data_IF_989382430844
#
_entry.id   IF_989382430844
#
_cell.length_a   1.000
_cell.length_b   1.000
_cell.length_c   1.000
_cell.angle_alpha   90.00
_cell.angle_beta   90.00
_cell.angle_gamma   90.00
#
_symmetry.space_group_name_H-M   'P 1'
#
loop_
_entity.id
_entity.type
_entity.pdbx_description
1 polymer ?
#
# COMPACT_ATOMS: atom_id res chain seq x y z
N UNK A 1 16.16 -7.95 13.66
CA UNK A 1 16.75 -6.46 13.03
C UNK A 1 18.12 -6.34 13.73
N UNK A 2 19.08 -6.29 12.40
CA UNK A 2 20.61 -5.82 12.14
C UNK A 2 20.97 -4.30 12.00
N UNK A 3 21.62 -3.54 12.01
CA UNK A 3 22.24 -2.27 12.31
C UNK A 3 22.42 -1.78 10.55
N UNK A 4 21.81 -0.78 10.36
CA UNK A 4 22.01 -0.38 9.17
C UNK A 4 22.64 0.73 9.26
N UNK A 5 23.68 1.16 8.17
CA UNK A 5 24.39 2.35 8.51
C UNK A 5 23.60 4.13 7.85
N UNK A 6 23.36 4.74 8.41
CA UNK A 6 22.84 5.57 8.73
C UNK A 6 20.97 5.68 8.70
N UNK A 7 20.52 4.37 9.11
CA UNK A 7 19.50 4.09 9.09
C UNK A 7 18.78 3.11 10.30
N UNK A 8 19.97 3.32 11.46
CA UNK A 8 19.21 2.74 12.58
C UNK A 8 19.28 1.26 12.50
N UNK A 9 18.36 0.52 13.12
CA UNK A 9 18.32 -1.07 12.82
C UNK A 9 17.03 -1.24 11.63
N UNK A 10 17.50 -2.00 10.76
CA UNK A 10 16.78 -2.69 9.57
C UNK A 10 15.56 -4.30 9.85
N UNK A 11 14.93 -4.46 9.27
CA UNK A 11 14.27 -5.54 9.29
C UNK A 11 15.01 -6.65 7.84
N UNK A 12 15.00 -7.62 8.11
CA UNK A 12 15.95 -8.63 7.20
C UNK A 12 15.04 -9.85 6.59
N UNK A 13 15.10 -10.30 5.49
CA UNK A 13 14.38 -11.61 5.48
C UNK A 13 15.13 -12.97 5.35
N UNK A 14 14.65 -13.61 6.53
CA UNK A 14 15.80 -15.27 6.70
C UNK A 14 15.32 -16.42 5.86
N UNK A 15 14.46 -15.70 4.84
CA UNK A 15 13.75 -16.66 3.24
C UNK A 15 13.47 -15.69 2.58
N UNK A 16 13.27 -16.75 1.68
CA UNK A 16 12.56 -16.13 0.47
C UNK A 16 11.10 -15.89 0.94
N UNK A 17 10.29 -14.88 0.19
CA UNK A 17 9.04 -14.63 0.35
C UNK A 17 8.76 -14.45 -1.29
N UNK A 18 7.12 -14.88 -1.68
CA UNK A 18 6.24 -14.51 -2.90
C UNK A 18 5.49 -12.86 -2.43
N UNK A 19 5.16 -12.68 -3.27
CA UNK A 19 3.88 -11.50 -3.74
C UNK A 19 2.76 -12.33 -2.55
N UNK A 20 2.58 -11.46 -1.52
CA UNK A 20 1.24 -11.76 -0.69
C UNK A 20 1.26 -13.03 0.28
N UNK A 21 3.04 -13.25 0.72
CA UNK A 21 3.50 -14.19 1.51
C UNK A 21 3.63 -13.09 3.29
N UNK A 22 3.08 -13.90 3.77
CA UNK A 22 3.39 -13.28 5.41
C UNK A 22 4.25 -13.14 5.93
N UNK A 23 5.37 -12.11 6.27
CA UNK A 23 6.35 -11.62 6.76
C UNK A 23 6.33 -11.74 8.06
N UNK A 24 5.56 -10.88 8.50
CA UNK A 24 5.29 -10.79 10.24
C UNK A 24 4.02 -10.06 10.57
N UNK A 25 3.57 -10.79 11.82
CA UNK A 25 2.46 -10.29 12.72
C UNK A 25 2.47 -10.14 14.03
N UNK A 26 1.78 -8.69 14.64
CA UNK A 26 2.68 -8.44 15.49
C UNK A 26 1.07 -7.59 16.39
N UNK A 27 0.85 -7.89 17.55
CA UNK A 27 0.33 -7.03 18.52
C UNK A 27 0.47 -5.34 18.66
N UNK A 28 0.27 -4.43 18.94
CA UNK A 28 0.58 -3.36 18.78
C UNK A 28 0.91 -3.02 20.15
N UNK A 29 1.95 -2.37 20.43
CA UNK A 29 2.13 -1.48 21.80
C UNK A 29 1.52 -0.70 22.18
N UNK A 30 0.37 0.23 21.38
CA UNK A 30 -0.13 1.07 21.51
C UNK A 30 -1.31 1.40 20.36
N UNK A 31 -2.66 1.37 20.68
CA UNK A 31 -3.47 1.59 19.24
C UNK A 31 -3.79 3.47 20.16
N UNK A 32 -4.17 4.44 19.24
CA UNK A 32 -4.67 5.85 19.22
C UNK A 32 -5.44 6.39 17.60
N UNK A 33 -6.28 7.56 18.47
CA UNK A 33 -6.29 8.67 17.40
C UNK A 33 -5.62 9.23 17.09
N UNK A 34 -5.48 9.24 15.61
CA UNK A 34 -4.60 10.16 14.76
C UNK A 34 -4.41 11.57 15.10
N UNK A 35 -5.88 12.04 15.47
CA UNK A 35 -5.85 13.22 15.59
C UNK A 35 -7.12 13.30 16.59
N UNK A 36 -7.15 14.24 17.88
CA UNK A 36 -8.13 14.14 19.24
C UNK A 36 -8.90 15.11 18.97
N UNK A 37 -9.93 15.11 18.33
CA UNK A 37 -10.82 16.88 17.85
C UNK A 37 -11.54 17.58 19.40
N UNK A 38 -11.05 18.68 19.33
CA UNK A 38 -11.62 19.67 20.35
C UNK A 38 -10.82 20.30 20.92
N UNK A 39 -9.48 20.08 21.07
CA UNK A 39 -8.17 20.07 22.03
C UNK A 39 -7.20 20.95 20.59
N UNK A 40 -7.09 22.29 21.35
CA UNK A 40 -6.12 23.13 20.15
C UNK A 40 -4.57 23.27 20.94
N UNK A 41 -3.85 24.19 20.89
CA UNK A 41 -2.45 24.02 21.36
C UNK A 41 -2.68 23.62 23.03
N UNK A 42 -3.64 23.86 23.41
CA UNK A 42 -3.25 22.48 24.92
C UNK A 42 -3.84 21.37 24.70
N UNK A 43 -3.74 20.63 23.39
CA UNK A 43 -3.79 19.02 23.21
C UNK A 43 -2.47 18.55 23.83
N UNK A 44 -1.49 19.73 23.24
CA UNK A 44 -0.16 18.47 23.32
C UNK A 44 0.57 18.46 25.19
N UNK A 45 0.26 19.31 25.88
CA UNK A 45 0.16 19.23 27.35
C UNK A 45 -0.70 17.98 28.09
N UNK A 46 -1.74 17.75 27.93
CA UNK A 46 -2.96 16.60 27.51
C UNK A 46 -2.55 15.84 26.91
N UNK A 47 -2.64 15.73 25.93
CA UNK A 47 -1.68 14.38 25.47
C UNK A 47 -0.59 13.61 25.92
N UNK A 48 0.47 14.55 25.96
CA UNK A 48 1.37 14.06 26.42
C UNK A 48 1.48 13.36 28.10
N UNK A 49 0.22 14.11 29.11
CA UNK A 49 -0.02 13.55 30.35
C UNK A 49 -0.76 12.22 30.30
N UNK A 50 -1.55 12.00 29.12
CA UNK A 50 -2.40 10.55 29.32
C UNK A 50 -1.21 9.88 28.62
N UNK A 51 -0.94 10.25 27.16
CA UNK A 51 0.59 9.05 26.96
C UNK A 51 1.62 8.59 28.21
N UNK A 52 1.99 8.98 28.82
CA UNK A 52 2.82 9.15 30.02
C UNK A 52 2.02 7.89 31.28
N UNK A 53 0.80 8.79 31.13
CA UNK A 53 -0.36 7.51 32.10
C UNK A 53 -0.40 6.33 31.47
N UNK A 54 -0.30 5.97 30.17
CA UNK A 54 -0.58 4.56 29.63
C UNK A 54 0.39 4.01 29.74
N UNK A 55 1.80 4.86 29.41
CA UNK A 55 3.09 4.26 29.36
C UNK A 55 3.48 3.68 30.81
N UNK A 56 3.09 4.44 31.81
CA UNK A 56 3.10 3.85 33.23
C UNK A 56 2.25 2.67 33.83
N UNK A 57 1.63 2.52 33.19
CA UNK A 57 0.63 1.40 32.81
C UNK A 57 0.72 -0.10 32.19
N UNK A 58 1.68 -0.55 31.22
CA UNK A 58 2.28 -1.14 30.25
C UNK A 58 3.18 -1.78 31.22
N UNK A 59 3.31 -3.20 30.70
CA UNK A 59 4.35 -4.01 31.41
C UNK A 59 5.77 -3.52 31.27
N UNK A 60 6.92 -3.91 31.90
CA UNK A 60 8.27 -2.81 31.36
C UNK A 60 8.78 -3.27 30.10
N UNK A 61 8.35 -4.66 29.91
CA UNK A 61 8.59 -5.25 28.69
C UNK A 61 8.22 -4.24 27.35
N UNK A 62 7.17 -3.98 27.45
CA UNK A 62 6.55 -3.37 26.60
C UNK A 62 6.69 -1.59 26.63
N UNK A 63 7.02 -1.16 27.76
CA UNK A 63 7.65 0.45 28.01
C UNK A 63 8.83 0.39 27.24
N UNK A 64 9.76 -0.51 28.03
CA UNK A 64 10.93 -0.52 27.65
C UNK A 64 10.92 -0.82 25.58
N UNK A 65 10.31 -1.41 25.27
CA UNK A 65 10.41 -1.76 23.87
C UNK A 65 9.86 -0.20 23.03
N UNK A 66 8.71 0.55 23.38
CA UNK A 66 8.36 1.85 22.91
C UNK A 66 9.65 2.61 23.25
N UNK A 67 10.09 2.54 24.44
CA UNK A 67 11.09 4.20 24.89
C UNK A 67 12.41 3.96 24.46
N UNK A 68 12.60 2.44 23.61
CA UNK A 68 13.92 1.98 22.34
C UNK A 68 13.65 2.14 20.93
N UNK A 69 12.45 2.67 20.57
CA UNK A 69 12.11 3.05 19.19
C UNK A 69 12.77 4.87 18.83
N UNK A 70 13.23 4.72 17.48
CA UNK A 70 13.93 5.69 16.54
C UNK A 70 13.22 7.34 17.82
N UNK A 71 13.41 8.21 17.53
CA UNK A 71 13.25 9.52 17.51
C UNK A 71 13.60 10.65 16.45
N UNK A 72 13.28 10.74 15.56
CA UNK A 72 14.17 11.80 14.68
C UNK A 72 13.71 13.29 15.31
N UNK A 73 12.42 13.15 16.20
CA UNK A 73 11.85 14.87 16.08
C UNK A 73 12.58 15.56 17.94
N UNK A 74 13.68 14.59 18.26
CA UNK A 74 13.78 15.09 19.89
C UNK A 74 13.74 16.52 19.84
N UNK A 75 13.31 16.74 20.29
CA UNK A 75 13.35 18.31 21.40
C UNK A 75 12.98 17.89 23.20
N UNK A 76 13.81 18.55 23.89
CA UNK A 76 13.55 18.08 25.43
C UNK A 76 12.37 17.93 26.33
N UNK A 77 11.40 18.83 25.46
CA UNK A 77 10.10 18.87 26.33
C UNK A 77 9.29 18.07 25.76
N UNK A 78 9.19 16.83 24.83
CA UNK A 78 7.94 16.49 24.03
C UNK A 78 8.64 15.11 23.68
N UNK A 79 9.33 14.12 24.43
CA UNK A 79 9.94 13.12 23.65
C UNK A 79 9.32 11.67 23.35
N UNK A 80 7.91 11.70 24.32
CA UNK A 80 7.21 10.40 23.24
C UNK A 80 6.56 10.60 22.14
N UNK A 81 6.04 12.38 22.10
CA UNK A 81 5.53 12.80 20.72
C UNK A 81 6.31 12.22 19.59
N UNK A 82 8.00 12.20 19.70
CA UNK A 82 8.45 12.52 18.72
C UNK A 82 8.60 11.09 18.26
N UNK A 83 8.58 9.86 19.61
CA UNK A 83 8.76 8.46 19.21
C UNK A 83 7.24 8.17 18.52
N UNK A 84 6.52 8.70 18.87
CA UNK A 84 5.12 8.47 18.18
C UNK A 84 4.93 9.02 16.72
N UNK A 85 5.44 10.17 16.57
CA UNK A 85 5.07 10.88 15.00
C UNK A 85 6.30 10.29 14.17
N UNK A 86 7.65 9.27 14.77
CA UNK A 86 8.67 9.02 13.90
C UNK A 86 8.02 7.34 13.60
N UNK A 87 7.48 6.54 14.37
CA UNK A 87 7.36 5.09 14.60
C UNK A 87 5.72 4.85 14.37
N UNK A 88 5.01 5.47 14.00
CA UNK A 88 3.01 5.24 14.24
C UNK A 88 2.76 5.21 12.47
N UNK A 89 2.40 3.84 12.24
CA UNK A 89 1.66 3.33 11.21
C UNK A 89 0.09 3.20 11.41
N UNK A 90 -0.35 4.03 9.93
CA UNK A 90 -1.64 4.47 10.29
C UNK A 90 -2.81 2.84 10.16
N UNK A 91 -3.91 2.53 10.54
CA UNK A 91 -4.71 1.33 10.87
C UNK A 91 -6.00 1.91 10.27
N UNK A 92 -6.29 2.95 9.16
CA UNK A 92 -7.72 3.30 8.96
C UNK A 92 -8.76 3.81 10.63
N UNK A 93 -9.82 3.34 9.74
CA UNK A 93 -11.03 3.87 10.80
C UNK A 93 -11.40 2.70 11.76
N UNK A 94 -11.56 2.53 12.56
CA UNK A 94 -11.72 1.76 13.84
C UNK A 94 -13.59 1.35 13.64
N UNK A 95 -14.15 0.40 14.25
CA UNK A 95 -15.38 0.13 14.14
C UNK A 95 -16.04 0.73 15.40
N UNK A 96 -17.39 1.89 14.75
CA UNK A 96 -17.75 2.59 15.51
C UNK A 96 -16.98 3.97 15.89
N UNK A 97 -15.92 4.35 15.31
CA UNK A 97 -15.30 5.46 14.94
C UNK A 97 -15.33 6.00 14.26
N UNK A 98 -15.31 7.68 13.86
CA UNK A 98 -15.30 8.67 12.61
C UNK A 98 -13.63 8.89 12.28
N UNK A 99 -12.84 8.71 13.37
CA UNK A 99 -11.30 9.32 12.92
C UNK A 99 -10.41 8.02 12.55
N UNK A 100 -9.54 8.63 12.01
CA UNK A 100 -8.36 7.42 11.40
C UNK A 100 -7.73 7.36 12.95
N UNK A 101 -6.61 6.08 12.86
CA UNK A 101 -6.14 5.75 14.03
C UNK A 101 -4.53 5.37 13.87
N UNK A 102 -3.62 5.00 14.67
CA UNK A 102 -2.62 4.75 14.75
C UNK A 102 -2.35 3.91 15.57
N UNK A 103 -1.23 3.18 15.09
CA UNK A 103 -0.86 2.25 16.09
C UNK A 103 0.53 2.41 16.19
N UNK A 104 1.23 1.80 17.14
CA UNK A 104 2.89 1.95 17.49
C UNK A 104 2.97 0.11 17.56
N UNK A 105 4.47 -0.54 16.91
CA UNK A 105 4.31 -1.68 16.84
C UNK A 105 6.54 -1.68 17.79
N UNK A 106 7.05 -2.76 18.06
CA UNK A 106 7.82 -2.88 18.88
C UNK A 106 9.26 -3.13 17.52
N UNK A 107 8.80 -3.97 16.60
CA UNK A 107 9.45 -4.68 15.22
C UNK A 107 8.94 -3.93 14.50
N UNK A 108 7.79 -3.52 13.99
CA UNK A 108 7.05 -3.34 12.84
C UNK A 108 7.77 -2.14 11.99
N UNK A 109 7.40 -0.78 13.54
CA UNK A 109 7.85 0.13 13.17
C UNK A 109 8.96 0.64 13.13
N UNK A 110 10.13 -0.23 12.99
CA UNK A 110 11.55 -0.14 13.04
C UNK A 110 11.83 -0.56 11.32
N UNK A 111 10.47 -0.78 10.40
CA UNK A 111 11.11 -1.24 9.10
C UNK A 111 11.59 -0.05 8.72
N UNK A 112 12.67 -0.48 7.56
CA UNK A 112 13.40 0.79 6.92
C UNK A 112 12.22 1.48 6.00
N UNK A 113 12.48 2.80 5.55
CA UNK A 113 11.94 3.44 4.24
C UNK A 113 12.67 2.92 2.64
N UNK A 114 11.69 2.78 1.85
CA UNK A 114 11.72 2.77 0.29
C UNK A 114 10.78 3.59 -0.28
N UNK A 115 11.41 3.94 -1.32
CA UNK A 115 10.38 4.32 -2.09
C UNK A 115 9.46 3.53 -2.85
N UNK A 116 10.41 2.67 -3.49
CA UNK A 116 9.86 1.23 -4.04
C UNK A 116 10.14 0.74 -2.84
N UNK A 117 8.71 0.28 -1.80
CA UNK A 117 8.67 -0.70 -0.97
C UNK A 117 8.75 -2.11 -1.51
N UNK A 118 9.45 -3.38 -0.85
CA UNK A 118 9.30 -4.54 -1.07
C UNK A 118 7.92 -5.26 -0.03
N UNK A 119 7.66 -4.40 0.93
CA UNK A 119 6.95 -4.62 1.79
C UNK A 119 5.58 -3.78 1.88
N UNK A 120 4.38 -4.17 2.73
CA UNK A 120 3.60 -3.61 2.89
C UNK A 120 2.81 -3.80 3.84
N UNK A 121 2.57 -2.63 5.39
CA UNK A 121 1.76 -3.21 6.68
C UNK A 121 0.40 -3.16 6.51
N UNK A 122 -0.45 -3.98 7.24
CA UNK A 122 -2.02 -4.21 6.90
C UNK A 122 -2.80 -4.23 7.92
N UNK A 123 -3.44 -3.41 8.32
CA UNK A 123 -4.18 -3.60 10.24
C UNK A 123 -5.21 -4.51 9.52
N UNK A 124 -5.07 -5.40 10.90
CA UNK A 124 -5.94 -6.64 11.18
C UNK A 124 -6.82 -7.00 11.97
N UNK A 125 -7.88 -6.31 11.51
CA UNK A 125 -8.98 -6.17 12.73
C UNK A 125 -9.66 -7.22 13.63
N UNK A 126 -9.83 -8.68 13.06
CA UNK A 126 -9.81 -9.39 13.50
C UNK A 126 -8.82 -9.99 14.55
N UNK A 127 -7.67 -10.70 14.70
CA UNK A 127 -6.76 -10.57 15.15
C UNK A 127 -6.26 -9.42 15.85
N UNK A 128 -6.65 -8.09 15.74
CA UNK A 128 -6.12 -6.64 16.25
C UNK A 128 -4.86 -6.48 16.38
N UNK A 129 -4.18 -6.77 15.09
CA UNK A 129 -2.72 -6.64 14.90
C UNK A 129 -2.27 -6.01 13.46
N UNK A 130 -1.15 -5.65 13.92
CA UNK A 130 -0.46 -5.38 11.92
C UNK A 130 0.24 -6.29 11.69
N UNK A 131 -0.23 -6.32 10.35
CA UNK A 131 0.80 -8.21 9.62
C UNK A 131 1.72 -6.72 8.74
N UNK A 132 2.67 -7.78 8.11
CA UNK A 132 3.27 -6.91 6.90
C UNK A 132 4.04 -8.14 5.79
N UNK A 133 3.33 -8.18 4.82
CA UNK A 133 3.38 -8.82 3.67
C UNK A 133 3.82 -8.48 2.14
N UNK A 134 4.61 -9.50 1.67
CA UNK A 134 5.07 -9.12 0.73
C UNK A 134 4.41 -8.56 -0.51
N UNK A 135 5.57 -7.56 -1.10
CA UNK A 135 4.48 -6.49 -2.86
C UNK A 135 5.27 -7.27 -3.53
N UNK A 136 6.90 -8.42 -3.65
CA UNK A 136 7.26 -8.94 -4.72
C UNK A 136 7.97 -9.85 -4.04
N UNK A 137 8.65 -10.74 -4.89
CA UNK A 137 9.49 -11.71 -4.53
C UNK A 137 10.98 -11.02 -3.86
N UNK A 138 11.51 -11.57 -2.32
CA UNK A 138 11.82 -10.90 -1.78
C UNK A 138 13.11 -12.22 -1.16
N UNK A 139 14.65 -12.26 -1.19
CA UNK A 139 15.08 -12.89 -1.30
C UNK A 139 15.71 -13.48 0.30
N UNK A 140 16.42 -14.18 0.57
CA UNK A 140 16.82 -14.42 2.00
C UNK A 140 18.15 -13.26 2.04
N UNK A 141 17.96 -12.46 3.16
CA UNK A 141 19.08 -11.26 3.74
C UNK A 141 19.04 -10.01 3.01
N UNK A 142 17.97 -9.75 1.97
CA UNK A 142 17.23 -8.56 1.47
C UNK A 142 16.55 -8.12 2.46
N UNK A 143 16.82 -6.52 2.80
CA UNK A 143 16.17 -5.66 3.52
C UNK A 143 14.51 -5.14 3.36
N UNK A 144 13.52 -6.00 4.24
CA UNK A 144 12.43 -5.15 4.13
C UNK A 144 12.32 -4.39 4.49
N UNK A 145 11.67 -3.38 3.66
CA UNK A 145 11.22 -2.32 3.39
C UNK A 145 9.65 -1.62 3.19
N UNK A 146 8.92 -0.79 3.67
CA UNK A 146 7.96 -0.12 3.80
C UNK A 146 7.44 1.22 2.85
N UNK A 147 7.10 1.89 2.27
CA UNK A 147 6.80 3.29 2.34
C UNK A 147 6.49 3.84 3.83
N UNK A 148 6.95 4.98 3.76
CA UNK A 148 6.99 6.00 5.16
C UNK A 148 6.26 7.79 4.24
N UNK A 149 5.91 7.41 2.73
CA UNK A 149 5.23 8.45 1.51
C UNK A 149 3.94 8.92 2.49
N UNK A 150 3.02 9.64 2.20
CA UNK A 150 1.79 10.07 2.19
C UNK A 150 1.17 9.48 0.85
N UNK A 151 0.13 9.22 1.21
CA UNK A 151 -0.54 9.11 -0.28
C UNK A 151 -0.29 10.06 -1.43
N UNK A 152 -0.19 11.32 -1.26
CA UNK A 152 0.47 12.96 -2.05
C UNK A 152 1.95 12.79 -2.44
N UNK A 153 2.67 12.23 -1.97
CA UNK A 153 4.03 12.08 -2.32
C UNK A 153 4.42 10.35 -2.61
N UNK A 154 3.45 9.37 -2.95
CA UNK A 154 3.90 8.22 -2.67
C UNK A 154 4.52 7.76 -4.80
N UNK A 155 3.54 8.62 -5.30
CA UNK A 155 3.53 9.26 -6.87
C UNK A 155 4.40 10.39 -7.38
N UNK A 156 4.89 11.40 -6.31
CA UNK A 156 5.57 12.57 -6.47
C UNK A 156 6.89 12.12 -7.21
N UNK A 157 7.86 13.10 -7.26
CA UNK A 157 9.03 13.34 -8.39
C UNK A 157 10.03 12.70 -7.04
N UNK A 158 11.46 12.53 -7.40
CA UNK A 158 12.66 12.38 -6.20
C UNK A 158 12.75 13.51 -5.61
N UNK A 159 12.45 15.01 -5.67
CA UNK A 159 12.37 16.03 -5.17
C UNK A 159 11.38 16.08 -4.34
N UNK A 160 9.98 15.88 -4.26
CA UNK A 160 9.40 15.36 -3.29
C UNK A 160 9.31 15.12 -2.18
N UNK A 161 9.42 13.31 -2.93
CA UNK A 161 9.43 12.52 -2.09
C UNK A 161 10.58 12.69 -0.73
N UNK A 162 11.91 12.97 -1.55
CA UNK A 162 13.23 13.55 -0.34
C UNK A 162 12.51 14.86 0.56
N UNK A 163 11.59 15.76 -0.15
CA UNK A 163 11.50 16.79 0.94
C UNK A 163 10.50 16.48 1.85
N UNK A 164 9.29 15.79 1.48
CA UNK A 164 8.74 15.09 2.72
C UNK A 164 9.26 14.22 3.50
N UNK A 165 10.38 13.34 3.44
CA UNK A 165 11.09 12.47 4.23
C UNK A 165 12.22 13.35 5.09
N UNK A 166 12.82 14.50 4.14
CA UNK A 166 13.11 15.42 4.68
C UNK A 166 12.48 15.92 6.30
N UNK A 167 11.43 16.57 5.78
CA UNK A 167 10.44 17.36 6.77
C UNK A 167 9.81 16.66 8.06
N UNK A 168 9.82 15.20 7.56
CA UNK A 168 9.27 14.17 8.49
C UNK A 168 9.78 13.19 9.52
N UNK A 169 10.88 13.11 8.38
CA UNK A 169 11.61 12.27 9.35
C UNK A 169 12.93 12.57 9.16
N UNK A 170 13.12 13.54 8.72
CA UNK A 170 14.60 14.16 9.03
C UNK A 170 16.28 13.43 8.18
N UNK A 171 15.79 12.51 6.99
CA UNK A 171 16.56 12.18 6.24
C UNK A 171 17.10 12.13 4.84
N UNK A 172 17.59 12.34 4.31
CA UNK A 172 17.40 12.13 2.92
C UNK A 172 17.77 10.69 2.15
N UNK A 173 16.58 10.15 1.76
CA UNK A 173 16.25 8.89 1.37
C UNK A 173 17.34 8.98 0.34
N UNK A 174 18.09 7.66 0.23
CA UNK A 174 18.89 7.14 -0.54
C UNK A 174 18.93 5.56 -1.07
N UNK A 175 17.60 5.30 -0.94
CA UNK A 175 16.97 4.20 -1.69
C UNK A 175 17.69 3.81 -3.04
N UNK A 176 17.32 2.72 -3.62
CA UNK A 176 17.36 2.36 -4.71
C UNK A 176 16.72 2.94 -6.09
N UNK A 177 15.51 3.74 -5.85
CA UNK A 177 14.98 4.80 -6.54
C UNK A 177 15.59 5.97 -6.21
N UNK A 178 15.59 6.53 -5.68
CA UNK A 178 16.78 7.78 -5.14
C UNK A 178 17.95 7.49 -5.28
N UNK A 179 18.43 6.84 -5.34
CA UNK A 179 20.28 6.24 -5.92
C UNK A 179 20.57 6.32 -7.22
N UNK A 180 18.48 6.37 -8.36
CA UNK A 180 18.98 6.02 -9.66
C UNK A 180 19.61 7.38 -10.22
N UNK A 181 20.81 7.36 -11.57
CA UNK A 181 21.03 8.09 -12.13
C UNK A 181 20.41 8.94 -12.59
N UNK A 182 20.60 10.62 -12.83
CA UNK A 182 20.09 11.59 -13.14
C UNK A 182 19.12 11.35 -14.74
N UNK A 183 19.54 10.41 -15.48
CA UNK A 183 18.71 9.86 -16.76
C UNK A 183 17.76 9.00 -16.15
N UNK A 184 17.94 7.83 -15.52
CA UNK A 184 16.88 7.07 -14.88
C UNK A 184 16.11 7.19 -13.75
N UNK A 185 16.00 8.49 -13.45
CA UNK A 185 15.29 9.21 -12.33
C UNK A 185 14.51 9.63 -12.67
N UNK A 186 14.50 10.37 -13.99
CA UNK A 186 13.78 11.17 -15.01
C UNK A 186 12.15 10.28 -15.63
N UNK A 187 13.14 9.18 -15.71
CA UNK A 187 12.38 7.93 -15.97
C UNK A 187 11.38 7.24 -15.07
N UNK A 188 11.94 7.37 -13.86
CA UNK A 188 11.20 6.75 -13.17
C UNK A 188 10.15 7.70 -12.54
N UNK A 189 10.88 9.46 -12.53
CA UNK A 189 9.94 10.08 -12.19
C UNK A 189 8.51 10.92 -13.30
N UNK A 190 8.97 10.08 -14.41
CA UNK A 190 7.89 10.32 -15.41
C UNK A 190 6.30 9.05 -15.49
N UNK A 191 7.38 7.94 -15.12
CA UNK A 191 6.22 6.72 -14.39
C UNK A 191 5.47 6.73 -13.94
N UNK A 192 5.93 7.28 -12.26
CA UNK A 192 5.09 8.16 -11.19
C UNK A 192 4.03 8.70 -11.73
N UNK A 193 4.54 9.99 -12.06
CA UNK A 193 3.73 11.01 -12.64
C UNK A 193 2.32 10.67 -13.66
N UNK A 194 2.51 9.19 -14.40
CA UNK A 194 1.60 8.86 -14.99
C UNK A 194 0.87 8.08 -14.58
N UNK A 195 1.24 7.43 -13.10
CA UNK A 195 0.38 6.47 -12.15
C UNK A 195 -0.18 7.72 -11.36
N UNK A 196 -0.08 8.58 -11.24
CA UNK A 196 -0.46 10.14 -10.19
C UNK A 196 -1.50 10.11 -11.21
N UNK A 197 -1.37 10.37 -12.06
CA UNK A 197 -2.79 11.32 -13.11
C UNK A 197 -3.70 10.40 -13.84
N UNK A 198 -3.44 8.69 -13.29
CA UNK A 198 -4.66 8.08 -13.36
C UNK A 198 -6.00 7.57 -12.57
N UNK A 199 -6.02 8.67 -12.38
CA UNK A 199 -7.31 9.13 -10.78
C UNK A 199 -8.40 8.00 -11.86
N UNK A 200 -8.97 6.98 -10.75
CA UNK A 200 -10.04 6.44 -11.39
C UNK A 200 -10.47 5.86 -9.88
N UNK A 201 -12.14 5.78 -10.41
CA UNK A 201 -12.33 5.13 -9.15
C UNK A 201 -12.81 3.67 -9.48
N UNK A 202 -11.97 2.53 -8.41
CA UNK A 202 -12.29 1.51 -8.61
C UNK A 202 -13.75 0.67 -9.04
N UNK A 203 -14.63 1.22 -8.61
CA UNK A 203 -15.99 0.80 -9.01
C UNK A 203 -16.58 1.55 -9.72
N UNK A 204 -16.08 2.38 -10.81
CA UNK A 204 -16.85 2.92 -11.79
C UNK A 204 -16.54 1.82 -12.88
N UNK A 205 -17.82 1.00 -13.22
CA UNK A 205 -17.85 0.02 -14.36
C UNK A 205 -18.49 0.62 -16.01
N UNK A 206 -18.39 2.03 -15.73
CA UNK A 206 -19.18 3.30 -16.83
C UNK A 206 -18.60 2.73 -18.20
N UNK A 207 -17.37 2.74 -18.21
CA UNK A 207 -16.25 3.00 -19.08
C UNK A 207 -16.36 1.22 -20.21
N UNK A 208 -16.19 0.13 -19.27
CA UNK A 208 -16.32 -1.03 -19.50
C UNK A 208 -17.82 -1.39 -20.26
N UNK A 209 -19.05 -0.78 -19.62
CA UNK A 209 -20.40 -1.13 -20.00
C UNK A 209 -20.47 -0.21 -21.25
N UNK A 210 -19.96 0.50 -21.29
CA UNK A 210 -20.19 1.61 -22.89
C UNK A 210 -19.46 0.96 -23.69
N UNK A 211 -18.32 0.29 -23.24
CA UNK A 211 -17.35 0.03 -24.49
C UNK A 211 -18.00 -1.50 -25.22
N UNK A 212 -18.52 -1.89 -24.03
CA UNK A 212 -19.20 -3.69 -24.26
C UNK A 212 -20.46 -3.12 -25.50
N UNK A 213 -21.25 -1.94 -25.22
CA UNK A 213 -22.44 -1.75 -25.66
C UNK A 213 -22.16 -0.46 -27.15
N UNK A 214 -20.50 -0.90 -27.77
CA UNK A 214 -20.30 -0.04 -28.28
C UNK A 214 -19.15 -1.09 -29.43
N UNK A 215 -20.01 -2.18 -30.03
CA UNK A 215 -19.25 -2.98 -31.16
C UNK A 215 -18.18 -2.38 -32.33
N UNK A 216 -18.65 -0.84 -32.11
CA UNK A 216 -17.22 0.30 -33.45
C UNK A 216 -16.37 0.17 -32.57
N UNK A 217 -15.91 0.26 -31.33
CA UNK A 217 -14.65 0.59 -30.58
C UNK A 217 -13.67 -0.76 -30.99
N UNK A 218 -12.73 -0.44 -30.90
CA UNK A 218 -11.24 -1.67 -31.01
C UNK A 218 -11.51 -2.40 -29.27
N UNK A 219 -10.97 -3.33 -29.64
CA UNK A 219 -10.92 -4.52 -28.52
C UNK A 219 -9.23 -4.14 -27.54
N UNK A 220 -8.91 -4.44 -28.53
CA UNK A 220 -6.86 -3.63 -27.93
C UNK A 220 -6.97 -2.47 -27.52
N UNK A 221 -7.76 -1.64 -27.98
CA UNK A 221 -7.71 -0.19 -27.58
C UNK A 221 -8.27 0.05 -26.29
N UNK A 222 -8.99 -0.91 -25.86
CA UNK A 222 -9.78 -0.60 -24.47
C UNK A 222 -8.55 -1.42 -23.13
N UNK A 223 -8.23 -2.32 -23.38
CA UNK A 223 -7.23 -3.18 -22.64
C UNK A 223 -5.60 -2.51 -22.22
N UNK A 224 -5.50 -1.60 -23.49
CA UNK A 224 -4.31 -1.57 -24.02
C UNK A 224 -3.26 -0.32 -22.83
N UNK A 225 -4.47 0.51 -22.42
CA UNK A 225 -3.66 1.60 -21.29
C UNK A 225 -4.25 1.12 -20.04
N UNK A 226 -4.93 0.10 -19.40
CA UNK A 226 -4.88 -0.53 -18.14
C UNK A 226 -3.58 -1.79 -18.27
N UNK A 227 -3.13 -2.15 -19.24
CA UNK A 227 -1.72 -3.37 -19.15
C UNK A 227 -0.62 -2.27 -19.22
N UNK A 228 -0.66 -1.42 -19.99
CA UNK A 228 0.36 -0.72 -19.82
C UNK A 228 0.47 -0.01 -18.35
N UNK A 229 -0.55 0.68 -17.85
CA UNK A 229 -0.43 1.01 -16.03
C UNK A 229 -0.19 0.08 -14.95
N UNK A 230 -0.59 -1.02 -15.21
CA UNK A 230 0.05 -2.01 -14.51
C UNK A 230 1.37 -2.45 -14.45
N UNK A 231 1.66 -2.51 -16.18
CA UNK A 231 3.25 -3.09 -16.36
C UNK A 231 4.49 -1.81 -15.75
N UNK A 232 3.63 -0.59 -15.38
CA UNK A 232 4.78 0.58 -15.03
C UNK A 232 4.40 0.45 -14.04
N UNK A 233 3.42 0.23 -13.28
CA UNK A 233 3.54 -0.01 -11.07
C UNK A 233 4.41 -1.30 -10.83
N UNK A 234 4.47 -2.13 -11.81
CA UNK A 234 5.46 -3.35 -11.25
C UNK A 234 6.79 -3.39 -11.87
N UNK A 235 7.06 -2.51 -12.70
CA UNK A 235 8.55 -2.20 -12.90
C UNK A 235 9.16 -1.27 -12.55
N UNK A 236 7.99 -0.27 -11.56
CA UNK A 236 8.87 1.16 -10.71
C UNK A 236 8.36 0.63 -9.51
N UNK A 237 8.15 -0.77 -9.20
CA UNK A 237 7.35 -1.07 -7.92
C UNK A 237 7.05 -0.30 -7.06
N UNK A 238 5.48 0.50 -7.83
CA UNK A 238 4.66 1.57 -6.80
C UNK A 238 3.33 1.27 -7.36
N UNK A 239 3.09 0.51 -6.10
CA UNK A 239 1.47 -0.04 -6.28
C UNK A 239 0.75 0.81 -5.82
N UNK A 240 0.41 2.18 -6.07
CA UNK A 240 -0.91 2.82 -5.77
C UNK A 240 -2.02 2.59 -5.74
N UNK A 241 -2.55 1.78 -4.76
CA UNK A 241 -4.00 1.47 -4.39
C UNK A 241 -5.45 1.40 -5.18
N UNK A 242 -5.64 2.51 -5.14
CA UNK A 242 -6.54 2.86 -6.21
C UNK A 242 -6.92 2.51 -7.35
N UNK A 243 -5.50 3.10 -8.00
CA UNK A 243 -5.13 2.74 -9.27
C UNK A 243 -5.02 1.23 -10.01
N UNK A 244 -3.99 0.61 -9.05
CA UNK A 244 -4.32 -1.01 -9.21
C UNK A 244 -5.49 -1.69 -9.19
N UNK A 245 -5.83 -1.47 -8.46
CA UNK A 245 -7.31 -1.89 -8.22
C UNK A 245 -8.99 -1.70 -9.20
N UNK A 246 -8.41 -0.25 -9.58
CA UNK A 246 -9.54 0.21 -10.64
C UNK A 246 -8.93 -1.02 -12.33
N UNK A 247 -7.30 -0.74 -12.07
CA UNK A 247 -6.82 -1.19 -13.92
C UNK A 247 -7.04 -2.55 -13.66
N UNK A 248 -6.76 -3.27 -12.68
CA UNK A 248 -6.87 -4.73 -12.69
C UNK A 248 -8.34 -5.31 -12.93
N UNK A 249 -9.34 -4.32 -12.13
CA UNK A 249 -10.80 -4.98 -12.26
C UNK A 249 -11.39 -4.65 -13.59
N UNK A 250 -10.48 -3.55 -14.77
CA UNK A 250 -11.18 -2.78 -15.67
C UNK A 250 -10.68 -4.24 -16.84
N UNK A 251 -9.45 -4.90 -16.54
CA UNK A 251 -8.91 -5.60 -17.74
C UNK A 251 -9.72 -7.05 -17.46
N UNK A 252 -9.90 -7.34 -16.04
CA UNK A 252 -10.88 -8.58 -15.58
C UNK A 252 -11.88 -8.48 -16.44
N UNK A 253 -13.06 -7.33 -16.28
CA UNK A 253 -14.31 -7.59 -17.43
C UNK A 253 -14.50 -7.53 -18.25
N UNK A 254 -12.89 -6.75 -18.58
CA UNK A 254 -13.14 -6.47 -20.05
C UNK A 254 -12.63 -8.26 -20.98
N UNK A 255 -11.79 -8.92 -20.48
CA UNK A 255 -11.52 -9.95 -20.88
C UNK A 255 -12.54 -11.10 -20.80
N UNK A 256 -12.96 -10.79 -19.90
CA UNK A 256 -14.90 -11.71 -19.32
C UNK A 256 -15.45 -11.58 -20.89
N UNK A 257 -15.82 -10.08 -20.68
CA UNK A 257 -16.96 -10.17 -21.63
C UNK A 257 -16.15 -10.52 -23.20
N UNK A 258 -14.87 -10.45 -23.77
CA UNK A 258 -14.39 -11.38 -24.53
C UNK A 258 -14.43 -12.86 -24.62
N UNK A 259 -14.53 -13.60 -23.47
CA UNK A 259 -14.41 -15.06 -23.06
C UNK A 259 -12.90 -15.42 -23.23
N UNK A 260 -12.14 -14.38 -22.87
CA UNK A 260 -10.82 -14.82 -22.51
C UNK A 260 -10.30 -15.47 -21.05
N UNK A 261 -10.58 -16.56 -21.19
CA UNK A 261 -10.74 -17.17 -19.92
C UNK A 261 -8.82 -17.18 -18.94
N UNK A 262 -7.97 -17.27 -19.95
CA UNK A 262 -6.15 -16.98 -19.91
C UNK A 262 -5.89 -15.79 -19.03
N UNK A 263 -6.38 -14.50 -20.05
CA UNK A 263 -6.18 -13.72 -19.77
C UNK A 263 -7.23 -13.29 -18.22
N UNK A 264 -8.29 -13.36 -17.97
CA UNK A 264 -8.66 -13.26 -16.91
C UNK A 264 -8.03 -14.01 -15.63
N UNK A 265 -8.05 -15.58 -15.64
CA UNK A 265 -7.08 -15.76 -14.55
C UNK A 265 -6.23 -14.99 -14.58
N UNK A 266 -5.24 -14.60 -15.34
CA UNK A 266 -4.30 -13.77 -15.24
C UNK A 266 -4.03 -12.43 -14.27
N UNK A 267 -5.18 -11.50 -14.40
CA UNK A 267 -5.65 -10.54 -14.07
C UNK A 267 -5.90 -10.69 -12.52
N UNK A 268 -6.82 -11.54 -12.57
CA UNK A 268 -7.98 -11.98 -11.05
C UNK A 268 -7.29 -12.70 -10.27
N UNK A 269 -5.80 -13.37 -10.54
CA UNK A 269 -4.83 -14.04 -9.54
C UNK A 269 -3.72 -12.55 -9.00
N UNK A 270 -3.23 -12.05 -9.66
CA UNK A 270 -2.60 -10.21 -9.79
C UNK A 270 -3.72 -9.91 -9.00
N UNK A 271 -4.77 -9.73 -9.08
CA UNK A 271 -5.61 -8.73 -8.23
C UNK A 271 -5.84 -9.49 -6.53
N UNK A 272 -5.97 -10.98 -6.09
CA UNK A 272 -5.92 -11.78 -5.12
C UNK A 272 -4.63 -11.46 -4.58
N UNK A 273 -3.32 -11.54 -5.04
CA UNK A 273 -2.93 -11.51 -4.62
C UNK A 273 -1.84 -9.91 -3.88
N UNK A 274 -2.23 -8.90 -4.41
CA UNK A 274 -2.06 -7.38 -4.26
C UNK A 274 -3.50 -7.37 -2.97
N UNK A 275 -4.64 -7.92 -3.26
CA UNK A 275 -5.88 -7.46 -2.57
C UNK A 275 -5.15 -8.51 -0.98
N UNK A 276 -4.62 -9.28 -0.98
CA UNK A 276 -4.13 -9.55 0.46
C UNK A 276 -2.97 -8.82 0.93
N UNK A 277 -2.34 -8.26 0.08
CA UNK A 277 -1.37 -7.70 0.73
C UNK A 277 -1.77 -6.39 1.39
N UNK A 278 -2.61 -5.32 0.77
CA UNK A 278 -3.16 -4.17 1.01
C UNK A 278 -4.49 -4.47 2.36
N UNK A 279 -5.07 -5.26 2.24
CA UNK A 279 -6.66 -5.93 3.00
C UNK A 279 -6.38 -7.14 3.86
N UNK A 280 -5.93 -7.99 3.72
CA UNK A 280 -5.32 -9.36 4.53
C UNK A 280 -5.89 -10.35 4.19
N UNK A 281 -7.18 -10.14 3.28
CA UNK A 281 -7.62 -11.47 2.45
C UNK A 281 -7.86 -10.92 1.07
N UNK A 282 -8.53 -12.13 0.34
CA UNK A 282 -8.43 -11.43 -1.34
C UNK A 282 -9.66 -11.08 -1.90
N UNK A 283 -10.86 -10.47 -0.83
CA UNK A 283 -11.98 -10.05 -1.28
C UNK A 283 -12.41 -10.93 -2.51
N UNK A 284 -12.91 -12.40 -2.47
CA UNK A 284 -13.48 -13.37 -3.31
C UNK A 284 -12.60 -13.30 -4.96
N UNK A 285 -11.26 -12.78 -4.88
CA UNK A 285 -11.14 -12.64 -6.42
C UNK A 285 -10.49 -14.01 -5.95
N UNK A 286 -9.76 -15.30 -5.87
CA UNK A 286 -9.94 -16.67 -6.06
C UNK A 286 -11.01 -17.27 -6.64
N UNK A 287 -11.83 -16.95 -5.93
CA UNK A 287 -13.47 -17.43 -6.49
C UNK A 287 -13.07 -16.91 -7.87
N UNK A 288 -13.61 -16.19 -8.23
CA UNK A 288 -13.42 -15.35 -9.82
C UNK A 288 -12.39 -16.05 -10.41
N UNK A 289 -10.98 -16.53 -10.01
CA UNK A 289 -9.92 -17.07 -10.56
C UNK A 289 -10.05 -18.60 -10.84
N UNK A 290 -10.85 -19.21 -10.15
CA UNK A 290 -11.59 -20.60 -10.23
C UNK A 290 -12.49 -21.09 -11.10
N UNK A 291 -13.60 -20.00 -10.83
CA UNK A 291 -14.64 -19.92 -12.59
C UNK A 291 -15.13 -18.98 -12.91
N UNK A 292 -14.19 -18.47 -13.94
CA UNK A 292 -14.18 -17.38 -14.74
C UNK A 292 -15.23 -17.08 -15.16
N UNK A 293 -16.29 -18.22 -15.81
CA UNK A 293 -17.15 -18.10 -16.74
C UNK A 293 -18.44 -18.32 -16.21
N UNK A 294 -18.34 -18.21 -14.90
CA UNK A 294 -19.65 -18.33 -13.75
C UNK A 294 -20.10 -16.39 -13.40
N UNK A 295 -18.97 -15.50 -13.52
CA UNK A 295 -19.14 -14.17 -13.80
C UNK A 295 -20.28 -13.36 -14.34
N UNK A 296 -21.02 -12.50 -13.97
CA UNK A 296 -21.95 -11.65 -14.48
C UNK A 296 -21.67 -11.03 -15.86
N UNK A 297 -20.05 -10.94 -16.42
CA UNK A 297 -19.09 -9.89 -17.30
C UNK A 297 -18.93 -11.05 -18.22
N UNK A 298 -19.59 -12.43 -18.12
CA UNK A 298 -19.10 -13.89 -19.11
C UNK A 298 -19.53 -13.62 -20.20
N UNK A 299 -18.89 -13.39 -21.72
CA UNK A 299 -19.21 -13.33 -23.19
C UNK A 299 -19.86 -12.13 -23.69
N UNK A 300 -20.48 -10.94 -22.31
CA UNK A 300 -21.52 -10.23 -22.95
C UNK A 300 -21.01 -9.38 -24.17
N UNK A 301 -19.88 -8.96 -24.70
CA UNK A 301 -19.14 -8.49 -25.05
C UNK A 301 -19.75 -9.36 -26.49
N UNK A 302 -19.13 -10.45 -27.27
CA UNK A 302 -19.45 -11.63 -27.76
C UNK A 302 -20.71 -11.70 -28.48
N UNK A 303 -21.84 -11.60 -27.58
CA UNK A 303 -22.81 -11.77 -27.37
C UNK A 303 -23.75 -10.86 -28.19
N UNK A 304 -23.18 -9.44 -28.07
CA UNK A 304 -23.55 -8.03 -28.67
C UNK A 304 -23.31 -7.68 -30.08
N UNK A 305 -22.20 -7.99 -30.13
CA UNK A 305 -21.15 -8.45 -31.89
C UNK A 305 -21.99 -9.74 -32.53
N UNK A 306 -22.34 -10.30 -32.23
CA UNK A 306 -23.48 -11.44 -32.82
C UNK A 306 -24.90 -11.45 -32.93
N UNK A 307 -25.19 -10.42 -32.11
CA UNK A 307 -26.62 -9.97 -32.41
C UNK A 307 -26.59 -9.42 -33.61
N UNK A 308 -25.74 -7.85 -33.64
CA UNK A 308 -25.48 -6.99 -34.48
C UNK A 308 -25.36 -7.43 -36.03
N UNK A 309 -24.23 -8.56 -35.81
CA UNK A 309 -24.11 -9.33 -37.36
C UNK A 309 -25.30 -10.08 -38.11
N UNK A 310 -25.98 -10.28 -37.25
CA UNK A 310 -27.26 -11.37 -37.74
C UNK A 310 -28.48 -10.33 -37.91
N UNK A 311 -28.75 -9.45 -37.68
CA UNK A 311 -30.11 -8.05 -38.23
C UNK A 311 -29.39 -7.14 -39.12
#
# INVERSE_FOLDING_TARGET
MNPVEGAGLGMFAKQDFQLGDLITQEAPLIVMPQAIPGIGKEADAHFSHVLAQMLDTMPPENRNAFLSLENCKATEDIVHHGIIETNALGIGVLPGHNGQFLCICKDISRINHSCSPNAQPCWDLDSFSMSVRALRHIVVGEQICISYLSKSSFTADRKGRRKELSDDYNFLCTCSTCALSENEIKTSDWRRSIIAASHTNPNDDNDVKLWIATPALLDDGFTLRSELLIKIMQEEQCWEEEVWRAHLQRLYQAHAALENEEEVRKWVSLAAALTIVFAGDDEGWSDVAMEPQQTNWWGLRRKLMQQRASG
#
